data_IF_510720486477
#
_entry.id   IF_510720486477
#
_cell.length_a   1.000
_cell.length_b   1.000
_cell.length_c   1.000
_cell.angle_alpha   90.00
_cell.angle_beta   90.00
_cell.angle_gamma   90.00
#
_symmetry.space_group_name_H-M   'P 1'
#
loop_
_entity.id
_entity.type
_entity.pdbx_description
1 polymer ?
#
# COMPACT_ATOMS: atom_id res chain seq x y z
N UNK A 1 -50.35 -12.08 -6.73
CA UNK A 1 -49.01 -12.08 -7.29
C UNK A 1 -48.39 -10.54 -7.26
N UNK A 2 -49.02 -9.17 -7.27
CA UNK A 2 -48.36 -7.55 -7.07
C UNK A 2 -47.80 -7.76 -5.85
N UNK A 3 -48.50 -8.00 -4.82
CA UNK A 3 -47.89 -7.80 -3.31
C UNK A 3 -46.36 -8.91 -3.11
N UNK A 4 -46.85 -9.75 -4.22
CA UNK A 4 -45.03 -10.83 -3.57
C UNK A 4 -43.79 -10.19 -4.64
N UNK A 5 -44.15 -9.66 -6.03
CA UNK A 5 -43.51 -8.96 -6.45
C UNK A 5 -42.55 -7.61 -5.91
N UNK A 6 -43.42 -6.93 -5.20
CA UNK A 6 -43.05 -5.94 -4.49
C UNK A 6 -42.26 -6.08 -3.03
N UNK A 7 -42.35 -7.56 -2.78
CA UNK A 7 -41.99 -8.00 -1.40
C UNK A 7 -40.83 -8.29 -2.12
N UNK A 8 -40.40 -9.01 -3.47
CA UNK A 8 -39.01 -9.67 -4.03
C UNK A 8 -38.28 -7.88 -4.19
N UNK A 9 -39.13 -7.31 -4.99
CA UNK A 9 -38.55 -6.18 -5.22
C UNK A 9 -37.45 -5.14 -4.23
N UNK A 10 -38.39 -5.04 -2.89
CA UNK A 10 -37.74 -4.47 -1.93
C UNK A 10 -36.66 -5.56 -1.28
N UNK A 11 -37.04 -6.88 -0.81
CA UNK A 11 -36.03 -7.50 -0.37
C UNK A 11 -34.50 -7.83 -0.89
N UNK A 12 -34.75 -7.88 -2.30
CA UNK A 12 -33.44 -7.81 -3.08
C UNK A 12 -32.71 -6.67 -3.20
N UNK A 13 -33.81 -5.32 -3.59
CA UNK A 13 -33.05 -3.91 -3.93
C UNK A 13 -32.14 -3.79 -2.13
N UNK A 14 -33.19 -4.17 -1.06
CA UNK A 14 -32.39 -3.77 0.34
C UNK A 14 -31.15 -4.82 0.71
N UNK A 15 -31.58 -5.82 0.35
CA UNK A 15 -29.97 -6.87 0.47
C UNK A 15 -28.91 -6.30 -0.72
N UNK A 16 -28.84 -5.91 -2.24
CA UNK A 16 -28.01 -5.87 -2.69
C UNK A 16 -27.76 -4.26 -2.17
N UNK A 17 -28.43 -3.30 -2.07
CA UNK A 17 -27.72 -1.43 -1.49
C UNK A 17 -27.38 -2.00 0.07
N UNK A 18 -27.44 -3.03 1.17
CA UNK A 18 -27.37 -2.89 2.33
C UNK A 18 -25.73 -3.74 2.48
N UNK A 19 -25.71 -4.61 1.08
CA UNK A 19 -24.35 -5.38 1.56
C UNK A 19 -23.23 -5.13 0.29
N UNK A 20 -23.33 -3.96 -0.46
CA UNK A 20 -22.71 -3.08 -1.19
C UNK A 20 -21.78 -1.99 -0.93
N UNK A 21 -22.54 -1.18 0.29
CA UNK A 21 -22.62 0.34 0.60
C UNK A 21 -20.95 -0.06 1.49
N UNK A 22 -21.09 -1.07 2.65
CA UNK A 22 -20.10 -0.67 3.50
C UNK A 22 -18.47 -0.33 2.35
N UNK A 23 -17.96 -1.04 1.48
CA UNK A 23 -17.29 -1.71 0.97
C UNK A 23 -17.57 -0.39 0.03
N UNK A 24 -18.53 0.20 -1.28
CA UNK A 24 -18.87 1.24 -2.24
C UNK A 24 -18.15 2.29 -0.92
N UNK A 25 -18.37 2.99 -0.26
CA UNK A 25 -18.11 3.92 0.94
C UNK A 25 -16.37 4.13 1.06
N UNK A 26 -16.41 2.83 1.48
CA UNK A 26 -14.66 2.79 1.41
C UNK A 26 -13.81 3.04 0.12
N UNK A 27 -14.30 2.68 -0.71
CA UNK A 27 -13.48 2.94 -1.96
C UNK A 27 -13.90 4.15 -2.28
N UNK A 28 -14.90 4.74 -2.88
CA UNK A 28 -15.00 6.41 -2.62
C UNK A 28 -14.32 6.89 -2.02
N UNK A 29 -14.03 6.87 -0.47
CA UNK A 29 -13.09 7.40 0.44
C UNK A 29 -11.35 7.18 0.03
N UNK A 30 -11.30 6.18 -0.40
CA UNK A 30 -10.02 5.69 -1.06
C UNK A 30 -9.45 7.26 -2.49
N UNK A 31 -10.76 6.22 -3.25
CA UNK A 31 -10.28 7.41 -4.52
C UNK A 31 -10.09 9.19 -3.85
N UNK A 32 -10.95 9.87 -2.80
CA UNK A 32 -10.97 10.99 -2.37
C UNK A 32 -9.13 11.43 -1.46
N UNK A 33 -9.19 10.14 -0.88
CA UNK A 33 -7.88 10.04 -0.35
C UNK A 33 -6.56 10.23 -1.37
N UNK A 34 -6.67 9.08 -2.83
CA UNK A 34 -5.68 9.35 -3.76
C UNK A 34 -6.18 10.32 -4.04
N UNK A 35 -6.86 11.31 -4.68
CA UNK A 35 -6.76 12.39 -5.15
C UNK A 35 -6.46 13.85 -4.36
N UNK A 36 -6.47 13.57 -3.07
CA UNK A 36 -5.84 14.41 -1.79
C UNK A 36 -4.65 14.60 -2.00
N UNK A 37 -3.75 12.94 -1.90
CA UNK A 37 -2.06 13.07 -1.75
C UNK A 37 -1.85 12.87 -3.09
N UNK A 38 -2.18 12.97 -4.10
CA UNK A 38 -1.70 13.29 -5.28
C UNK A 38 -1.68 14.93 -5.82
N UNK A 39 -2.62 15.52 -5.10
CA UNK A 39 -3.07 17.32 -5.62
C UNK A 39 -1.54 17.93 -4.18
N UNK A 40 -1.63 16.63 -3.14
CA UNK A 40 -0.61 17.29 -2.04
C UNK A 40 0.64 17.46 -1.94
N UNK A 41 1.05 16.17 -3.08
CA UNK A 41 2.55 15.44 -2.56
C UNK A 41 3.16 14.59 -4.17
N UNK A 42 4.20 14.47 -4.43
CA UNK A 42 4.41 13.87 -5.85
C UNK A 42 5.80 12.48 -4.61
N UNK A 43 5.24 11.55 -4.80
CA UNK A 43 6.62 10.62 -4.13
C UNK A 43 7.19 9.79 -5.46
N UNK A 44 8.48 9.77 -5.79
CA UNK A 44 9.18 8.93 -6.81
C UNK A 44 9.76 8.15 -5.77
N UNK A 45 10.22 6.81 -6.37
CA UNK A 45 10.95 5.98 -5.67
C UNK A 45 12.23 5.69 -6.78
N UNK A 46 13.47 6.36 -6.23
CA UNK A 46 14.26 6.36 -6.67
C UNK A 46 15.34 4.94 -6.77
N UNK A 47 14.77 4.18 -6.51
CA UNK A 47 15.06 3.02 -6.70
C UNK A 47 14.59 2.20 -8.32
N UNK A 48 15.11 2.79 -9.58
CA UNK A 48 14.64 2.40 -10.79
C UNK A 48 15.18 1.33 -10.84
N UNK A 49 14.83 0.54 -11.94
CA UNK A 49 14.81 -0.63 -12.47
C UNK A 49 16.60 -0.38 -13.61
N UNK A 50 16.41 -0.55 -14.59
CA UNK A 50 17.35 -0.70 -15.69
C UNK A 50 17.78 0.40 -16.07
N UNK A 51 19.07 1.38 -15.74
CA UNK A 51 19.98 0.36 -15.00
C UNK A 51 19.90 0.77 -13.49
N UNK A 52 20.64 -0.36 -12.52
CA UNK A 52 20.36 -0.17 -11.43
C UNK A 52 20.77 1.13 -10.53
N UNK A 53 20.25 1.98 -9.79
CA UNK A 53 20.51 3.01 -8.93
C UNK A 53 21.17 2.56 -8.07
N UNK A 54 22.19 3.29 -8.01
CA UNK A 54 23.75 2.71 -7.04
C UNK A 54 23.00 2.67 -5.13
N UNK A 55 24.21 2.46 -4.72
CA UNK A 55 23.52 2.15 -3.15
C UNK A 55 23.88 3.61 -2.44
N UNK A 56 25.11 4.73 -3.45
CA UNK A 56 24.95 5.66 -2.99
C UNK A 56 24.28 6.86 -3.48
N UNK A 57 23.34 7.78 -2.96
CA UNK A 57 22.61 8.66 -3.59
C UNK A 57 23.26 9.63 -3.09
N UNK A 58 22.55 11.25 -4.33
CA UNK A 58 22.84 12.73 -3.56
C UNK A 58 21.64 13.24 -3.24
N UNK A 59 21.02 13.59 -2.17
CA UNK A 59 20.39 15.03 -2.24
C UNK A 59 20.85 15.89 -1.37
N UNK A 60 20.70 17.12 -2.59
CA UNK A 60 21.28 18.37 -2.49
C UNK A 60 23.01 18.10 -2.32
N UNK A 61 23.36 18.82 -1.29
CA UNK A 61 24.50 18.38 -0.88
C UNK A 61 24.40 17.49 0.52
N UNK A 62 24.15 16.35 0.50
CA UNK A 62 23.76 15.30 1.08
C UNK A 62 24.45 14.03 0.33
N UNK A 63 25.23 13.31 1.16
CA UNK A 63 25.48 12.00 0.70
C UNK A 63 25.06 10.95 1.56
N UNK A 64 23.92 10.57 0.27
CA UNK A 64 23.23 9.05 1.51
C UNK A 64 23.87 7.51 1.51
N UNK A 65 24.61 7.33 1.80
CA UNK A 65 24.85 5.49 1.63
C UNK A 65 24.51 4.35 2.42
N UNK A 66 24.03 3.20 1.41
CA UNK A 66 23.79 1.73 2.08
C UNK A 66 24.88 0.88 2.25
N UNK A 67 25.83 0.48 2.84
CA UNK A 67 26.82 -0.38 2.98
C UNK A 67 26.48 -1.76 3.75
N UNK A 68 26.67 -2.33 3.16
CA UNK A 68 26.30 -4.05 3.30
C UNK A 68 27.61 -4.73 3.90
N UNK A 69 27.26 -5.66 4.77
CA UNK A 69 28.24 -6.49 5.43
C UNK A 69 27.58 -8.13 5.06
N UNK A 70 27.92 -8.75 4.14
CA UNK A 70 27.30 -10.21 3.49
C UNK A 70 27.81 -11.75 4.45
N UNK A 71 27.04 -12.07 4.80
CA UNK A 71 26.98 -13.26 5.53
C UNK A 71 27.09 -14.51 4.98
N UNK A 72 27.70 -14.56 3.85
CA UNK A 72 27.60 -15.52 2.62
C UNK A 72 27.23 -16.85 2.83
N UNK A 73 27.54 -17.46 4.60
CA UNK A 73 27.14 -18.94 4.44
C UNK A 73 25.46 -18.87 4.96
N UNK A 74 24.45 -18.14 4.52
CA UNK A 74 23.67 -18.65 4.95
C UNK A 74 22.18 -17.88 3.26
N UNK A 75 22.91 -18.24 2.50
CA UNK A 75 22.14 -17.75 1.27
C UNK A 75 21.28 -18.94 1.17
N UNK A 76 20.13 -18.52 0.82
CA UNK A 76 18.79 -19.20 0.08
C UNK A 76 17.96 -18.56 -0.99
N UNK A 77 17.20 -19.47 -1.67
CA UNK A 77 16.04 -18.72 -2.26
C UNK A 77 14.66 -18.49 -1.57
N UNK A 78 14.04 -17.13 -2.25
CA UNK A 78 13.16 -16.39 -2.18
C UNK A 78 11.89 -17.79 -2.70
N UNK A 79 10.47 -17.08 -2.33
CA UNK A 79 9.44 -17.51 -3.10
C UNK A 79 9.46 -17.40 -4.62
N UNK A 80 10.36 -16.20 -5.00
CA UNK A 80 10.15 -15.65 -5.98
C UNK A 80 11.48 -16.29 -7.05
N UNK A 81 12.16 -17.59 -6.49
CA UNK A 81 13.46 -18.04 -6.73
C UNK A 81 14.60 -17.11 -7.24
N UNK A 82 14.63 -15.97 -6.53
CA UNK A 82 15.65 -14.83 -6.13
C UNK A 82 16.30 -15.17 -5.20
N UNK A 83 18.01 -15.55 -5.75
CA UNK A 83 19.04 -15.66 -4.50
C UNK A 83 19.39 -14.32 -3.67
N UNK A 84 18.60 -14.87 -2.74
CA UNK A 84 18.84 -14.15 -1.23
C UNK A 84 19.81 -14.67 -0.49
N UNK A 85 20.45 -13.35 0.21
CA UNK A 85 22.05 -14.09 1.05
C UNK A 85 21.71 -13.12 2.44
N UNK A 86 22.01 -13.26 3.84
CA UNK A 86 21.74 -12.52 4.95
C UNK A 86 23.05 -11.21 4.99
N UNK A 87 22.61 -10.35 5.26
CA UNK A 87 23.86 -9.37 5.75
C UNK A 87 23.55 -8.32 6.83
N UNK A 88 24.06 -7.67 7.42
CA UNK A 88 24.12 -6.13 7.87
C UNK A 88 23.59 -5.24 7.49
N UNK A 89 22.80 -4.33 7.58
CA UNK A 89 22.66 -3.05 6.63
C UNK A 89 23.45 -1.99 7.69
N UNK A 90 24.21 -1.32 7.61
CA UNK A 90 24.24 0.43 7.88
C UNK A 90 23.89 1.80 7.26
N UNK A 91 23.17 2.33 7.76
CA UNK A 91 22.71 3.56 6.64
C UNK A 91 23.47 4.70 7.02
N UNK A 92 23.78 5.64 6.62
CA UNK A 92 24.96 6.90 6.33
C UNK A 92 24.54 7.57 5.96
N UNK A 93 24.44 9.14 6.64
CA UNK A 93 24.02 10.54 5.94
C UNK A 93 25.82 11.15 6.08
N UNK A 94 26.51 11.48 5.02
CA UNK A 94 27.83 12.45 5.30
C UNK A 94 28.47 11.50 6.32
N UNK A 95 28.62 10.37 5.70
CA UNK A 95 29.96 9.31 6.33
C UNK A 95 29.53 9.36 7.81
N UNK A 96 28.45 9.92 8.45
CA UNK A 96 27.47 9.43 10.03
C UNK A 96 26.45 8.70 10.03
N UNK A 97 26.77 7.74 11.18
CA UNK A 97 25.92 6.32 11.28
C UNK A 97 24.25 6.88 11.35
N UNK A 98 23.30 6.70 10.52
CA UNK A 98 21.86 6.69 10.44
C UNK A 98 21.10 5.87 11.24
N UNK A 99 21.45 4.73 10.59
CA UNK A 99 20.50 3.57 11.36
C UNK A 99 21.19 2.10 10.92
N UNK A 100 20.60 1.25 11.21
CA UNK A 100 21.13 -0.21 11.51
C UNK A 100 20.49 -1.34 11.40
N UNK A 101 20.36 -2.27 10.28
CA UNK A 101 19.70 -2.92 10.18
C UNK A 101 20.63 -4.51 10.17
N UNK A 102 20.12 -5.48 11.05
CA UNK A 102 20.91 -6.83 11.51
C UNK A 102 20.25 -8.17 11.22
N UNK A 103 20.76 -8.73 10.37
CA UNK A 103 20.52 -10.29 9.29
C UNK A 103 19.65 -9.92 8.28
N UNK A 104 18.94 -8.77 7.79
CA UNK A 104 18.32 -8.14 7.08
C UNK A 104 18.46 -9.31 5.62
N UNK A 105 17.91 -9.93 4.71
CA UNK A 105 17.85 -10.35 3.50
C UNK A 105 17.99 -9.69 2.69
N UNK A 106 19.25 -9.77 1.67
CA UNK A 106 19.70 -9.34 0.38
C UNK A 106 19.59 -9.93 -0.81
N UNK A 107 19.09 -9.64 -2.26
CA UNK A 107 19.01 -10.17 -3.21
C UNK A 107 20.38 -10.05 -3.95
N UNK A 108 21.15 -11.33 -4.31
CA UNK A 108 22.81 -11.44 -4.43
C UNK A 108 22.94 -11.16 -5.98
N UNK A 109 21.68 -11.54 -6.54
CA UNK A 109 21.66 -11.37 -8.47
C UNK A 109 21.54 -9.83 -8.93
N UNK A 110 20.92 -9.04 -7.74
CA UNK A 110 20.60 -7.53 -7.77
C UNK A 110 21.81 -6.48 -8.16
N UNK A 111 21.67 -5.44 -8.21
CA UNK A 111 22.88 -4.55 -7.86
C UNK A 111 22.34 -3.39 -7.49
N UNK A 112 23.09 -2.16 -6.64
CA UNK A 112 22.34 -1.06 -6.40
C UNK A 112 21.40 -1.02 -5.24
N UNK A 113 20.79 -0.08 -5.24
CA UNK A 113 19.32 -0.42 -4.07
C UNK A 113 18.44 -1.34 -4.12
N UNK A 114 18.28 -1.83 -5.37
CA UNK A 114 17.26 -3.52 -5.70
C UNK A 114 17.45 -4.19 -5.24
N UNK A 115 18.79 -4.39 -4.54
CA UNK A 115 19.26 -5.44 -3.63
C UNK A 115 18.82 -5.31 -2.18
N UNK A 116 17.91 -4.38 -1.72
CA UNK A 116 17.17 -4.03 -0.42
C UNK A 116 16.08 -3.92 -1.28
N UNK A 117 15.46 -4.28 -2.16
CA UNK A 117 13.67 -4.53 -2.53
C UNK A 117 13.21 -4.67 -1.30
N UNK A 118 12.15 -4.31 -0.57
CA UNK A 118 11.12 -4.92 0.25
C UNK A 118 11.37 -4.64 2.08
N UNK A 119 13.16 -3.87 1.92
CA UNK A 119 13.85 -3.87 3.33
C UNK A 119 13.74 -2.40 3.46
N UNK A 120 14.89 -1.70 2.55
CA UNK A 120 15.16 -0.40 2.32
C UNK A 120 14.22 0.47 1.41
N UNK A 121 13.64 1.42 0.98
CA UNK A 121 13.51 2.04 0.13
C UNK A 121 14.00 3.75 0.05
N UNK A 122 14.61 4.14 -1.28
CA UNK A 122 14.53 5.82 -1.10
C UNK A 122 14.05 6.32 -1.66
N UNK A 123 12.79 7.27 -1.62
CA UNK A 123 12.03 8.18 -2.11
C UNK A 123 12.49 9.45 -2.22
N UNK A 124 12.13 10.62 -3.05
CA UNK A 124 11.56 12.00 -3.24
C UNK A 124 10.33 12.15 -2.82
N UNK A 125 9.71 12.93 -1.53
CA UNK A 125 8.57 13.60 -1.53
C UNK A 125 8.90 15.43 -2.01
N UNK A 126 7.84 15.25 -2.88
CA UNK A 126 7.24 16.97 -3.39
C UNK A 126 6.69 17.56 -2.29
N UNK A 127 6.24 18.18 -1.50
CA UNK A 127 5.25 19.01 -1.14
C UNK A 127 5.12 20.39 -1.92
N UNK A 128 3.90 19.86 -2.83
CA UNK A 128 2.98 21.07 -3.96
C UNK A 128 2.49 22.38 -3.22
N UNK A 129 2.24 21.73 -1.86
CA UNK A 129 1.64 22.88 -1.31
C UNK A 129 2.90 24.18 -0.61
N UNK A 130 3.95 23.56 -0.40
CA UNK A 130 4.83 25.21 0.01
C UNK A 130 6.15 24.79 -1.20
N UNK A 131 6.23 23.98 -2.21
CA UNK A 131 7.30 23.94 -3.07
C UNK A 131 8.29 23.35 -2.15
N UNK A 132 8.57 21.90 -1.53
CA UNK A 132 9.49 21.96 -0.62
C UNK A 132 9.75 20.48 -1.01
N UNK A 133 11.14 20.09 -1.34
CA UNK A 133 11.86 18.49 -1.48
C UNK A 133 11.85 17.97 -0.25
N UNK A 134 11.79 16.84 0.50
CA UNK A 134 12.62 15.74 1.19
C UNK A 134 12.85 15.03 0.80
N UNK A 135 14.06 13.91 0.88
CA UNK A 135 14.61 13.18 0.51
C UNK A 135 14.22 11.89 2.08
N UNK A 136 13.22 11.03 1.89
CA UNK A 136 13.13 9.63 2.79
C UNK A 136 13.53 8.38 2.18
N UNK A 137 13.97 8.03 3.66
CA UNK A 137 14.95 6.77 3.82
C UNK A 137 13.58 5.92 4.63
N UNK A 138 13.30 5.24 3.76
CA UNK A 138 12.08 3.84 4.45
C UNK A 138 12.72 3.01 5.26
N UNK A 139 12.28 2.25 5.84
CA UNK A 139 13.01 1.07 6.59
C UNK A 139 11.87 0.19 6.76
N UNK A 140 11.94 -1.32 6.57
CA UNK A 140 11.39 -2.32 7.65
C UNK A 140 12.39 -2.50 8.02
N UNK A 141 12.03 -3.08 9.51
CA UNK A 141 12.49 -2.90 11.12
C UNK A 141 12.33 -4.32 11.94
N UNK A 142 10.44 -4.92 10.89
CA UNK A 142 10.75 -6.26 11.25
C UNK A 142 11.20 -6.74 10.39
N UNK A 143 11.96 -7.74 10.52
CA UNK A 143 12.65 -8.92 9.48
C UNK A 143 11.86 -10.01 9.07
N UNK A 144 11.83 -10.50 8.14
CA UNK A 144 10.98 -11.40 7.30
C UNK A 144 12.10 -12.13 6.38
N UNK A 145 11.91 -13.51 6.70
CA UNK A 145 12.96 -14.40 5.70
C UNK A 145 12.13 -15.38 5.16
N UNK A 146 11.40 -15.25 4.29
CA UNK A 146 10.13 -16.14 3.28
C UNK A 146 10.98 -16.98 2.85
N UNK A 147 10.65 -18.29 3.00
CA UNK A 147 10.77 -19.58 2.52
C UNK A 147 9.72 -20.02 1.82
N UNK A 148 9.57 -20.59 0.43
CA UNK A 148 9.04 -21.76 -0.02
C UNK A 148 9.02 -23.17 0.51
N UNK A 149 8.20 -23.80 1.04
CA UNK A 149 8.22 -25.21 1.48
C UNK A 149 8.30 -26.13 0.45
N UNK A 150 8.47 -27.67 0.82
CA UNK A 150 8.23 -28.58 -0.47
C UNK A 150 6.71 -28.73 -0.72
N UNK A 151 5.49 -28.21 -0.62
CA UNK A 151 4.73 -28.65 -0.75
C UNK A 151 3.85 -26.92 -1.33
N UNK A 152 4.71 -26.25 -1.48
CA UNK A 152 4.80 -24.56 -2.15
C UNK A 152 4.03 -23.37 -1.28
N UNK A 153 4.19 -24.02 0.13
CA UNK A 153 3.76 -23.02 0.59
C UNK A 153 4.63 -21.71 1.56
N UNK A 154 4.52 -20.78 1.95
CA UNK A 154 5.45 -20.08 1.94
C UNK A 154 5.28 -19.74 3.80
N UNK A 155 6.78 -19.76 4.36
CA UNK A 155 6.18 -19.91 5.98
C UNK A 155 7.60 -18.47 6.62
N UNK A 156 7.62 -18.33 7.00
CA UNK A 156 8.37 -16.96 8.11
C UNK A 156 7.86 -15.58 7.68
N UNK A 157 6.91 -15.72 7.19
CA UNK A 157 5.75 -14.51 6.99
C UNK A 157 6.19 -13.46 8.28
N UNK A 158 5.66 -13.00 8.89
CA UNK A 158 5.47 -11.79 9.62
C UNK A 158 3.85 -11.48 9.61
N UNK A 159 2.92 -11.49 11.09
CA UNK A 159 1.80 -11.19 10.83
C UNK A 159 1.54 -9.53 10.70
N UNK A 160 0.69 -8.81 9.99
CA UNK A 160 0.61 -7.16 9.48
C UNK A 160 0.91 -6.85 10.90
N UNK A 161 0.37 -6.97 12.28
CA UNK A 161 0.53 -6.34 13.21
C UNK A 161 2.01 -6.39 13.99
N UNK A 162 2.62 -7.25 13.71
CA UNK A 162 4.15 -7.26 14.22
C UNK A 162 5.11 -6.00 13.47
N UNK A 163 4.72 -5.88 11.56
CA UNK A 163 5.49 -5.46 11.15
C UNK A 163 5.43 -3.87 10.97
N UNK A 164 6.75 -3.30 11.51
CA UNK A 164 7.41 -1.68 12.02
C UNK A 164 8.13 -1.28 11.04
N UNK A 165 7.98 -0.03 11.04
CA UNK A 165 8.67 0.93 10.03
C UNK A 165 9.09 1.79 10.70
N UNK A 166 10.24 2.56 10.34
CA UNK A 166 11.07 4.17 10.57
C UNK A 166 11.04 4.78 9.06
N UNK A 167 10.93 5.71 9.02
CA UNK A 167 11.06 7.01 8.26
C UNK A 167 12.39 7.83 8.44
N UNK A 168 13.38 7.74 7.94
CA UNK A 168 14.09 9.36 8.25
C UNK A 168 14.26 10.07 6.96
N UNK A 169 13.61 11.71 7.60
CA UNK A 169 13.05 12.48 6.66
C UNK A 169 13.97 13.19 6.30
N UNK A 170 14.59 13.94 5.81
CA UNK A 170 16.02 14.90 5.46
C UNK A 170 15.31 15.66 4.51
N UNK A 171 15.36 17.35 4.90
CA UNK A 171 14.98 18.38 4.77
C UNK A 171 16.51 18.96 3.44
N UNK A 172 16.00 19.98 2.90
CA UNK A 172 16.86 20.43 2.16
C UNK A 172 17.81 21.01 3.01
N UNK A 173 18.11 21.36 3.95
CA UNK A 173 18.75 21.90 5.22
C UNK A 173 19.78 21.64 5.59
N UNK A 174 19.61 19.89 5.29
CA UNK A 174 20.51 18.97 6.09
C UNK A 174 19.60 18.04 7.25
N UNK A 175 18.38 18.89 8.01
CA UNK A 175 17.21 18.30 9.31
C UNK A 175 16.99 17.29 8.59
N UNK A 176 17.37 15.98 10.00
CA UNK A 176 17.11 14.58 9.72
C UNK A 176 15.75 14.46 10.88
N UNK A 177 14.47 14.45 10.22
CA UNK A 177 13.20 13.91 11.17
C UNK A 177 13.50 12.01 11.45
N UNK A 178 13.04 11.67 12.19
CA UNK A 178 12.84 10.39 12.34
C UNK A 178 11.45 9.93 12.84
N UNK A 179 10.19 8.92 11.98
CA UNK A 179 9.11 8.83 12.86
C UNK A 179 9.25 7.36 12.63
N UNK A 180 8.86 6.30 13.75
CA UNK A 180 8.40 4.93 13.82
C UNK A 180 6.61 4.81 13.78
N UNK A 181 6.58 3.86 13.29
CA UNK A 181 5.16 3.83 13.00
C UNK A 181 5.06 1.77 11.89
N UNK A 182 3.71 1.37 12.81
CA UNK A 182 3.50 -0.16 12.49
C UNK A 182 2.37 -0.01 11.29
N UNK A 183 2.57 -0.87 10.80
CA UNK A 183 1.49 -1.11 9.48
C UNK A 183 0.42 -1.08 9.38
N UNK A 184 -0.21 -1.33 10.89
CA UNK A 184 -1.75 -1.11 11.45
C UNK A 184 -2.38 0.28 11.99
N UNK A 185 -0.88 1.06 12.55
CA UNK A 185 -1.33 2.14 12.90
C UNK A 185 -0.32 3.50 12.43
N UNK A 186 -0.40 3.28 10.45
CA UNK A 186 -0.05 4.00 9.38
C UNK A 186 -1.18 4.87 9.41
N UNK A 187 -0.23 6.18 8.99
CA UNK A 187 -1.09 7.47 8.28
C UNK A 187 -1.35 6.89 7.05
N UNK A 188 -1.94 8.31 6.65
CA UNK A 188 -2.23 8.86 5.17
C UNK A 188 -0.75 8.73 4.11
N UNK A 189 -0.23 9.32 4.41
CA UNK A 189 1.20 9.82 4.28
C UNK A 189 1.82 8.58 4.10
N UNK A 190 2.45 7.48 5.23
CA UNK A 190 2.93 6.58 5.40
C UNK A 190 2.76 5.54 4.53
N UNK A 191 1.31 5.76 4.69
CA UNK A 191 0.71 4.43 3.51
C UNK A 191 1.02 4.57 1.65
N UNK A 192 1.00 6.14 1.58
CA UNK A 192 1.96 5.97 0.00
C UNK A 192 2.80 5.92 0.31
N UNK A 193 4.03 6.25 1.16
CA UNK A 193 5.71 5.62 1.31
C UNK A 193 5.69 4.36 1.15
N UNK A 194 4.99 3.51 1.54
CA UNK A 194 4.69 2.27 2.01
C UNK A 194 4.53 1.93 -0.14
N UNK A 195 3.72 1.70 -0.14
CA UNK A 195 3.08 1.58 -1.36
C UNK A 195 4.50 2.15 -2.74
N UNK A 196 4.87 3.44 -2.40
CA UNK A 196 5.71 4.01 -3.32
C UNK A 196 6.82 3.03 -3.52
N UNK A 197 7.47 2.68 -2.11
CA UNK A 197 9.00 2.23 -1.54
C UNK A 197 8.52 0.67 -1.99
N UNK A 198 7.74 -0.17 -2.09
CA UNK A 198 7.75 -1.38 -2.26
C UNK A 198 7.65 -2.03 -1.05
N UNK A 199 7.35 -1.82 0.00
CA UNK A 199 7.71 -2.03 1.86
C UNK A 199 6.54 -3.38 2.17
N UNK A 200 5.51 -2.29 1.50
CA UNK A 200 4.03 -3.06 1.77
C UNK A 200 4.33 -4.29 1.45
N UNK A 201 3.99 -5.97 2.52
CA UNK A 201 3.54 -7.01 1.80
C UNK A 201 2.64 -7.54 0.46
N UNK A 202 2.15 -6.60 0.51
CA UNK A 202 0.86 -6.67 -0.92
C UNK A 202 0.88 -5.41 -0.86
N UNK A 203 -0.04 -4.63 -2.60
CA UNK A 203 -0.56 -3.44 -2.70
C UNK A 203 -1.57 -3.47 -1.46
N UNK A 204 -1.31 -2.19 -0.84
CA UNK A 204 -2.62 -1.65 0.34
C UNK A 204 -2.89 -0.13 -0.25
N UNK A 205 -4.12 0.23 0.45
CA UNK A 205 -4.97 1.36 0.62
C UNK A 205 -5.08 2.06 2.05
N UNK A 206 -5.26 3.13 2.33
CA UNK A 206 -5.85 3.72 3.70
C UNK A 206 -6.95 3.18 4.21
N UNK A 207 -7.64 3.69 3.35
CA UNK A 207 -9.50 2.93 3.72
C UNK A 207 -9.51 1.42 3.64
N UNK A 208 -8.85 0.78 2.32
CA UNK A 208 -9.22 -0.35 1.77
C UNK A 208 -8.13 -0.68 0.66
N UNK A 209 -8.15 -2.21 0.90
CA UNK A 209 -7.14 -2.83 0.15
C UNK A 209 -7.70 -3.68 -1.21
N UNK A 210 -9.19 -3.30 -0.82
CA UNK A 210 -10.23 -3.73 -2.19
C UNK A 210 -9.68 -3.49 -3.70
N UNK A 211 -8.89 -2.17 -3.60
CA UNK A 211 -8.85 -1.67 -5.05
C UNK A 211 -7.67 -2.86 -5.94
N UNK A 212 -7.37 -2.76 -4.82
CA UNK A 212 -5.25 -3.20 -5.00
C UNK A 212 -5.33 -4.91 -5.34
N UNK A 213 -6.17 -5.67 -4.35
CA UNK A 213 -5.74 -7.03 -3.74
C UNK A 213 -6.58 -7.96 -5.03
N UNK A 214 -7.86 -7.15 -5.45
CA UNK A 214 -8.96 -8.20 -6.19
C UNK A 214 -8.25 -7.60 -8.05
N UNK A 215 -7.75 -8.64 -9.24
CA UNK A 215 -7.11 -8.35 -9.96
C UNK A 215 -7.97 -8.38 -11.80
N UNK A 216 -9.38 -8.35 -11.05
CA UNK A 216 -10.49 -8.66 -11.95
C UNK A 216 -11.09 -7.46 -12.51
N UNK A 217 -10.73 -6.82 -13.57
CA UNK A 217 -11.15 -5.73 -14.02
C UNK A 217 -13.15 -5.73 -13.79
N UNK A 218 -13.95 -6.46 -13.30
CA UNK A 218 -14.98 -6.92 -13.15
C UNK A 218 -15.21 -5.84 -11.58
N UNK A 219 -14.53 -6.52 -10.75
CA UNK A 219 -14.86 -6.31 -9.17
C UNK A 219 -14.83 -5.25 -9.47
N UNK A 220 -13.97 -3.93 -9.37
CA UNK A 220 -14.56 -2.67 -8.88
C UNK A 220 -15.53 -2.04 -9.66
N UNK A 221 -16.02 -2.53 -10.78
CA UNK A 221 -17.08 -2.07 -11.79
C UNK A 221 -18.33 -2.21 -11.09
N UNK A 222 -18.11 -3.86 -11.04
CA UNK A 222 -19.78 -4.27 -10.86
C UNK A 222 -20.00 -4.62 -9.63
N UNK A 223 -19.04 -5.03 -8.66
CA UNK A 223 -19.20 -4.53 -6.78
C UNK A 223 -18.04 -4.19 -6.50
N UNK A 224 -18.45 -2.86 -5.65
CA UNK A 224 -19.97 -2.70 -5.55
C UNK A 224 -20.10 -1.75 -5.88
N UNK A 225 -20.51 -0.76 -6.88
CA UNK A 225 -20.63 0.21 -7.46
C UNK A 225 -22.01 0.00 -8.20
N UNK A 226 -21.99 -0.71 -9.21
CA UNK A 226 -23.28 -1.45 -10.24
C UNK A 226 -23.89 -2.28 -9.18
N UNK A 227 -23.78 -2.86 -8.35
CA UNK A 227 -24.52 -3.28 -7.45
C UNK A 227 -25.52 -2.57 -6.56
N UNK A 228 -24.42 -1.76 -6.12
CA UNK A 228 -25.31 -0.47 -5.33
C UNK A 228 -26.08 0.12 -5.86
N UNK A 229 -25.69 0.35 -6.79
CA UNK A 229 -26.86 1.01 -7.76
C UNK A 229 -28.02 0.61 -8.43
N UNK A 230 -28.01 -0.83 -8.89
CA UNK A 230 -28.86 -1.57 -8.86
C UNK A 230 -29.59 -1.86 -7.31
N UNK A 231 -29.17 -2.63 -6.93
CA UNK A 231 -30.32 -1.89 -5.18
C UNK A 231 -30.95 -0.78 -5.23
N UNK A 232 -30.12 0.11 -5.40
CA UNK A 232 -30.95 1.82 -4.76
C UNK A 232 -32.08 1.57 -6.00
N UNK A 233 -31.77 1.40 -7.27
CA UNK A 233 -33.02 1.23 -8.41
C UNK A 233 -33.89 0.60 -8.18
N UNK A 234 -33.46 -1.10 -7.33
CA UNK A 234 -34.73 -1.55 -7.11
C UNK A 234 -35.79 -0.90 -5.75
N UNK A 235 -35.23 -0.55 -4.88
CA UNK A 235 -36.02 0.40 -4.08
C UNK A 235 -36.21 1.37 -4.54
N UNK A 236 -36.02 2.45 -4.82
CA UNK A 236 -37.07 3.44 -5.68
C UNK A 236 -37.97 2.75 -6.85
N UNK A 237 -37.45 1.82 -7.44
CA UNK A 237 -38.98 1.23 -8.33
C UNK A 237 -40.13 1.03 -7.22
N UNK A 238 -39.80 -0.17 -6.22
CA UNK A 238 -40.66 -0.10 -5.31
C UNK A 238 -41.29 0.90 -4.60
N UNK A 239 -40.82 1.54 -4.10
CA UNK A 239 -41.47 2.57 -3.87
C UNK A 239 -42.61 4.29 -4.70
N UNK A 240 -42.23 4.16 -5.76
CA UNK A 240 -42.94 4.55 -6.82
C UNK A 240 -44.36 3.56 -7.35
N UNK A 241 -43.84 2.51 -7.27
CA UNK A 241 -44.90 1.38 -7.62
C UNK A 241 -45.75 1.56 -6.35
N UNK A 242 -45.36 1.24 -5.27
CA UNK A 242 -46.32 1.96 -3.82
C UNK A 242 -46.64 3.25 -3.79
N UNK A 243 -46.62 4.20 -4.49
CA UNK A 243 -47.38 5.28 -4.43
C UNK A 243 -48.46 5.33 -5.16
N UNK A 244 -47.96 5.21 -6.85
CA UNK A 244 -49.17 5.14 -7.80
C UNK A 244 -50.36 4.35 -7.59
N UNK A 245 -49.98 3.05 -6.93
CA UNK A 245 -51.46 2.03 -5.96
C UNK A 245 -52.11 3.60 -5.04
N UNK A 246 -51.69 4.07 -4.22
CA UNK A 246 -52.18 4.77 -3.00
C UNK A 246 -52.95 5.80 -3.82
N UNK A 247 -52.52 6.55 -4.53
CA UNK A 247 -53.12 7.61 -5.91
C UNK A 247 -54.63 7.08 -6.23
N UNK A 248 -54.14 5.93 -7.08
CA UNK A 248 -55.40 4.61 -7.80
C UNK A 248 -56.54 4.57 -7.03
N UNK A 249 -56.32 4.29 -5.40
CA UNK A 249 -57.34 4.38 -4.53
C UNK A 249 -58.16 5.39 -3.91
N UNK A 250 -57.34 6.59 -4.43
CA UNK A 250 -58.08 7.79 -3.88
C UNK A 250 -58.68 8.43 -4.61
N UNK A 251 -58.83 8.22 -5.99
CA UNK A 251 -59.37 8.44 -7.22
C UNK A 251 -60.35 7.58 -7.35
#
# INVERSE_FOLDING_TARGET
MKKMLKFLLFSIGALLFLTSLPLSTKMIMELIHNQKMNAAYEITNVSTGGPPTESTFHFNDHIIETEETVKIENSHRDPWSRKMSIADLSLKINGEGLDKLKDYPVRMEEAGLNRYYGEIAYLTLEDKSNDKTQFIILLKKTKEVEKETSDGDITDRVPDEKLKYTAHILDENGNINMTSFSFTDRDALQTELLSAGSLAPYPIGYYTDARESIPTIIFPILFPFVTLAVGFILLVLFFLIRQGEKLNRTA
#
